data_IF_856194889374
#
_entry.id   IF_856194889374
#
_cell.length_a   1.000
_cell.length_b   1.000
_cell.length_c   1.000
_cell.angle_alpha   90.00
_cell.angle_beta   90.00
_cell.angle_gamma   90.00
#
_symmetry.space_group_name_H-M   'P 1'
#
loop_
_entity.id
_entity.type
_entity.pdbx_description
1 polymer ?
#
# COMPACT_ATOMS: atom_id res chain seq x y z
N UNK A 1 15.78 -17.80 -1.81
CA UNK A 1 17.04 -17.55 -1.16
C UNK A 1 18.19 -17.04 -1.49
N UNK A 2 18.60 -15.78 -0.99
CA UNK A 2 20.04 -15.00 -1.01
C UNK A 2 21.37 -15.69 -0.88
N UNK A 3 22.14 -15.12 -1.76
CA UNK A 3 23.23 -15.80 -1.52
C UNK A 3 24.07 -15.79 -0.30
N UNK A 4 23.66 -15.24 0.85
CA UNK A 4 24.29 -16.01 2.30
C UNK A 4 23.67 -16.94 2.64
N UNK A 5 22.91 -17.84 2.38
CA UNK A 5 21.90 -18.55 2.38
C UNK A 5 20.51 -18.15 3.23
N UNK A 6 20.27 -17.21 3.48
CA UNK A 6 19.05 -16.34 4.02
C UNK A 6 17.69 -16.74 3.36
N UNK A 7 16.76 -16.38 4.02
CA UNK A 7 15.16 -16.07 2.83
C UNK A 7 15.07 -14.99 3.27
N UNK A 8 14.67 -14.50 2.23
CA UNK A 8 14.06 -13.03 1.33
C UNK A 8 12.45 -13.18 2.45
N UNK A 9 12.13 -11.87 2.56
CA UNK A 9 10.60 -12.10 3.48
C UNK A 9 10.41 -11.26 3.05
N UNK A 10 8.89 -10.89 2.72
CA UNK A 10 7.99 -9.59 2.95
C UNK A 10 6.91 -9.75 4.22
N UNK A 11 6.56 -8.32 4.35
CA UNK A 11 6.28 -8.37 5.98
C UNK A 11 5.00 -8.00 5.75
N UNK A 12 3.97 -8.85 5.17
CA UNK A 12 2.72 -8.48 4.74
C UNK A 12 1.92 -7.38 5.26
N UNK A 13 1.98 -6.95 6.82
CA UNK A 13 1.23 -6.58 7.62
C UNK A 13 2.15 -4.76 7.94
N UNK A 14 3.24 -4.81 7.21
CA UNK A 14 4.00 -3.79 7.12
C UNK A 14 4.42 -2.81 5.78
N UNK A 15 4.84 -3.93 5.09
CA UNK A 15 4.72 -4.03 3.28
C UNK A 15 6.56 -3.96 3.16
N UNK A 16 7.11 -4.24 4.28
CA UNK A 16 8.95 -3.96 4.05
C UNK A 16 9.56 -5.35 3.99
N UNK A 17 10.83 -5.67 3.31
CA UNK A 17 11.24 -6.36 3.40
C UNK A 17 12.38 -6.40 4.44
N UNK A 18 13.10 -8.20 4.48
CA UNK A 18 13.94 -8.12 5.47
C UNK A 18 14.17 -9.84 5.08
N UNK A 19 15.27 -10.21 5.65
CA UNK A 19 16.18 -11.68 5.82
C UNK A 19 16.18 -12.19 6.91
N UNK A 20 16.20 -13.28 6.88
CA UNK A 20 15.93 -14.36 8.25
C UNK A 20 16.57 -15.85 7.45
N UNK A 21 17.76 -16.87 9.02
CA UNK A 21 17.84 -17.70 8.50
C UNK A 21 16.77 -18.63 8.89
N UNK A 22 17.04 -19.96 8.17
CA UNK A 22 16.11 -20.94 7.98
C UNK A 22 15.57 -21.29 9.72
N UNK A 23 16.14 -21.42 10.08
CA UNK A 23 15.80 -21.81 12.20
C UNK A 23 15.54 -20.59 12.51
N UNK A 24 15.15 -19.13 12.18
CA UNK A 24 14.03 -18.68 12.61
C UNK A 24 13.23 -18.89 12.56
N UNK A 25 12.41 -18.98 10.88
CA UNK A 25 11.36 -19.73 10.70
C UNK A 25 10.84 -20.56 11.30
N UNK A 26 9.16 -19.96 11.87
CA UNK A 26 8.62 -21.30 12.05
C UNK A 26 7.08 -20.84 11.44
N UNK A 27 6.56 -22.33 10.97
CA UNK A 27 4.92 -22.44 10.32
C UNK A 27 4.04 -21.35 11.43
N UNK A 28 3.35 -20.67 9.97
CA UNK A 28 2.71 -19.64 10.56
C UNK A 28 1.08 -20.70 11.11
N UNK A 29 0.84 -20.38 12.51
CA UNK A 29 -0.84 -21.32 12.85
C UNK A 29 -1.80 -20.41 12.23
N UNK A 30 -2.91 -21.11 11.28
CA UNK A 30 -4.07 -20.67 10.54
C UNK A 30 -4.62 -20.04 11.49
N UNK A 31 -4.84 -20.01 12.66
CA UNK A 31 -5.87 -18.69 13.32
C UNK A 31 -5.50 -16.98 13.62
N UNK A 32 -3.67 -17.41 13.04
CA UNK A 32 -3.13 -15.88 12.96
C UNK A 32 -3.43 -15.33 11.15
N UNK A 33 -3.97 -16.29 10.80
CA UNK A 33 -4.49 -15.93 9.34
C UNK A 33 -5.82 -15.70 9.03
N UNK A 34 -6.29 -15.43 10.28
CA UNK A 34 -8.23 -15.00 10.20
C UNK A 34 -7.97 -13.19 9.74
N UNK A 35 -6.85 -12.48 9.80
CA UNK A 35 -6.78 -10.93 9.49
C UNK A 35 -6.46 -10.96 8.42
N UNK A 36 -7.37 -10.25 7.33
CA UNK A 36 -6.26 -9.94 5.93
C UNK A 36 -4.98 -9.09 6.12
N UNK A 37 -3.80 -9.03 5.35
CA UNK A 37 -2.87 -8.32 5.66
C UNK A 37 -2.82 -6.79 5.33
N UNK A 38 -2.40 -6.23 6.34
CA UNK A 38 -2.51 -4.59 6.62
C UNK A 38 -1.96 -4.07 5.58
N UNK A 39 -1.00 -3.90 5.23
CA UNK A 39 -0.10 -3.52 4.31
C UNK A 39 -0.53 -3.56 2.96
N UNK A 40 -1.04 -2.08 2.72
CA UNK A 40 -1.80 -1.37 1.43
C UNK A 40 -1.29 -0.96 0.71
N UNK A 41 -0.49 -1.82 -0.60
CA UNK A 41 0.43 -0.78 -1.80
C UNK A 41 -0.27 0.50 -2.73
N UNK A 42 -0.35 1.63 -2.53
CA UNK A 42 -0.46 2.62 -2.93
C UNK A 42 0.15 3.90 -3.50
N UNK A 43 -0.03 4.78 -4.36
CA UNK A 43 0.45 5.65 -5.28
C UNK A 43 -0.34 6.93 -4.50
N UNK A 44 0.54 8.25 -4.77
CA UNK A 44 0.14 9.39 -4.49
C UNK A 44 -0.15 10.19 -5.70
N UNK A 45 -1.31 10.61 -5.60
CA UNK A 45 -2.39 10.70 -6.46
C UNK A 45 -1.74 12.37 -7.51
N UNK A 46 -2.41 12.36 -8.46
CA UNK A 46 -1.60 13.45 -9.59
C UNK A 46 -0.32 14.42 -9.49
N UNK A 47 0.53 13.42 -8.92
CA UNK A 47 2.29 14.14 -9.19
C UNK A 47 2.78 12.65 -9.44
N UNK A 48 3.98 13.36 -10.19
CA UNK A 48 5.04 12.51 -10.70
C UNK A 48 6.62 13.18 -10.15
N UNK A 49 7.55 12.52 -10.36
CA UNK A 49 8.98 12.96 -10.54
C UNK A 49 9.21 14.58 -11.13
N UNK A 50 10.17 15.20 -10.49
CA UNK A 50 10.24 16.74 -11.49
C UNK A 50 11.24 16.52 -12.37
N UNK A 51 11.76 14.65 -11.83
CA UNK A 51 12.99 14.16 -13.07
C UNK A 51 12.66 13.16 -13.72
N UNK A 52 13.23 12.31 -14.02
CA UNK A 52 13.23 11.33 -14.53
C UNK A 52 12.48 9.82 -13.76
N UNK A 53 13.01 10.28 -12.71
CA UNK A 53 12.97 9.10 -11.24
C UNK A 53 12.66 10.22 -10.18
N UNK A 54 12.29 9.17 -8.88
CA UNK A 54 12.38 10.20 -7.37
C UNK A 54 14.13 10.22 -7.09
N UNK A 55 14.57 11.43 -6.96
CA UNK A 55 15.32 11.12 -6.33
C UNK A 55 15.64 11.16 -4.74
N UNK A 56 16.66 10.47 -4.22
CA UNK A 56 16.57 10.21 -2.89
C UNK A 56 16.22 11.69 -2.03
N UNK A 57 16.26 13.03 -2.05
CA UNK A 57 16.00 14.13 -1.23
C UNK A 57 14.29 14.00 -1.19
N UNK A 58 13.78 13.42 -2.62
CA UNK A 58 12.36 13.66 -2.17
C UNK A 58 11.84 12.65 -1.89
N UNK A 59 12.37 11.40 -1.51
CA UNK A 59 11.99 10.21 -0.79
C UNK A 59 12.25 10.55 0.42
N UNK A 60 13.50 11.00 1.14
CA UNK A 60 13.76 11.22 2.53
C UNK A 60 12.31 12.55 2.62
N UNK A 61 12.25 13.00 2.15
CA UNK A 61 11.28 14.72 2.56
C UNK A 61 9.87 14.03 2.12
N UNK A 62 9.33 12.85 1.82
CA UNK A 62 8.65 11.77 1.40
C UNK A 62 8.31 11.43 3.11
N UNK A 63 9.38 10.56 3.19
CA UNK A 63 9.51 9.94 4.40
C UNK A 63 9.17 10.56 5.82
N UNK A 64 9.63 12.32 6.19
CA UNK A 64 9.34 12.85 6.87
C UNK A 64 8.24 13.94 6.99
N UNK A 65 7.84 13.74 5.89
CA UNK A 65 6.44 14.44 5.75
C UNK A 65 5.19 13.87 6.14
N UNK A 66 5.39 12.15 5.91
CA UNK A 66 4.32 11.54 6.21
C UNK A 66 5.22 10.76 7.76
N UNK A 67 6.04 11.18 8.56
CA UNK A 67 6.43 10.39 9.64
C UNK A 67 6.69 8.63 9.51
N UNK A 68 7.07 8.21 8.32
CA UNK A 68 7.18 6.92 7.91
C UNK A 68 7.72 6.01 8.91
N UNK A 69 7.13 5.02 9.46
CA UNK A 69 7.51 3.96 10.52
C UNK A 69 7.49 4.76 12.03
N UNK A 70 6.46 5.62 12.15
CA UNK A 70 6.18 6.89 13.17
C UNK A 70 5.07 6.28 13.99
N UNK A 71 4.14 5.51 13.13
CA UNK A 71 2.70 4.98 13.92
C UNK A 71 1.72 6.51 13.82
N UNK A 72 2.60 7.29 12.93
CA UNK A 72 1.61 8.85 13.05
C UNK A 72 0.47 8.80 11.98
N UNK A 73 -0.71 8.81 12.40
CA UNK A 73 -1.70 8.83 11.66
C UNK A 73 -1.83 10.16 10.77
N UNK A 74 -2.02 9.49 9.17
CA UNK A 74 -2.10 10.17 8.20
C UNK A 74 -4.35 10.13 7.65
N UNK A 75 -4.46 11.12 7.19
CA UNK A 75 -6.02 11.49 6.51
C UNK A 75 -5.73 11.26 4.99
N UNK A 76 -5.71 9.86 4.55
CA UNK A 76 -6.13 9.28 3.12
C UNK A 76 -7.13 9.87 2.00
N UNK A 77 -7.02 10.16 1.45
CA UNK A 77 -8.68 10.31 0.31
C UNK A 77 -8.15 9.57 -1.28
N UNK A 78 -8.95 8.37 -1.39
CA UNK A 78 -9.15 7.87 -2.19
C UNK A 78 -9.28 8.68 -3.75
N UNK A 79 -8.52 8.35 -5.06
CA UNK A 79 -8.85 9.47 -6.15
C UNK A 79 -8.96 8.46 -7.25
N UNK A 80 -8.20 7.65 -7.17
CA UNK A 80 -8.65 6.75 -8.48
C UNK A 80 -8.41 5.45 -8.05
N UNK A 81 -8.16 4.52 -9.50
CA UNK A 81 -7.35 2.80 -9.19
C UNK A 81 -6.45 2.60 -10.25
N UNK A 82 -5.43 3.08 -10.08
CA UNK A 82 -3.83 2.80 -11.25
C UNK A 82 -4.24 1.08 -11.81
N UNK A 83 -4.80 1.23 -13.35
CA UNK A 83 -4.62 -0.35 -13.61
C UNK A 83 -3.24 -1.45 -13.15
N UNK A 84 -2.92 -1.87 -12.38
CA UNK A 84 -2.04 -2.30 -12.09
C UNK A 84 -2.55 -3.95 -11.91
N UNK A 85 -1.26 -4.52 -12.54
CA UNK A 85 -1.79 -6.39 -12.68
C UNK A 85 -0.44 -7.38 -11.81
N UNK A 86 -1.01 -7.97 -10.88
CA UNK A 86 -2.61 -8.39 -10.67
C UNK A 86 -3.91 -7.85 -10.41
N UNK A 87 -3.41 -6.58 -9.60
CA UNK A 87 -4.09 -5.94 -8.66
C UNK A 87 -4.08 -4.86 -8.71
N UNK A 88 -5.32 -3.85 -8.93
CA UNK A 88 -5.61 -2.70 -9.43
C UNK A 88 -5.32 -1.89 -7.95
N UNK A 89 -3.94 -0.92 -7.75
CA UNK A 89 -3.14 -0.11 -7.05
C UNK A 89 -3.95 1.21 -6.51
N UNK A 90 -4.54 1.37 -5.55
CA UNK A 90 -5.05 2.46 -4.94
C UNK A 90 -4.51 4.46 -5.52
N UNK A 91 -4.97 4.97 -5.54
CA UNK A 91 -4.38 6.44 -6.14
C UNK A 91 -5.02 7.31 -4.80
N UNK A 92 -4.22 8.25 -4.03
CA UNK A 92 -4.40 8.30 -2.79
C UNK A 92 -4.24 10.20 -2.73
N UNK A 93 -4.89 10.94 -2.42
CA UNK A 93 -4.02 12.06 -1.28
C UNK A 93 -4.06 11.65 -0.05
N UNK A 94 -2.67 12.41 0.43
CA UNK A 94 -2.12 12.21 1.83
C UNK A 94 -2.35 13.54 2.33
N UNK A 95 -2.57 13.22 3.70
CA UNK A 95 -2.49 14.73 4.49
C UNK A 95 -2.22 14.34 5.69
N UNK A 96 -0.83 15.00 6.55
CA UNK A 96 -0.06 14.99 7.47
C UNK A 96 -1.33 16.07 8.37
N UNK A 97 -0.85 15.88 9.83
CA UNK A 97 -1.10 16.83 10.34
C UNK A 97 0.67 17.54 10.63
N UNK A 98 0.25 18.78 10.81
CA UNK A 98 1.27 19.40 11.30
C UNK A 98 0.77 20.38 11.99
N UNK A 99 1.38 20.82 13.64
CA UNK A 99 1.26 21.99 14.48
C UNK A 99 -0.83 21.80 14.48
N UNK A 100 -1.36 21.18 14.07
CA UNK A 100 -2.54 20.62 13.89
C UNK A 100 -3.48 21.51 12.89
N UNK A 101 -2.82 21.92 11.84
CA UNK A 101 -3.01 21.99 10.71
C UNK A 101 -2.80 20.74 9.28
N UNK A 102 -3.75 20.83 8.60
CA UNK A 102 -3.77 19.76 7.48
C UNK A 102 -2.64 19.93 6.86
N UNK A 103 -1.58 19.26 6.50
CA UNK A 103 -0.45 19.52 5.31
C UNK A 103 -0.80 18.67 4.03
N UNK A 104 -1.15 18.87 2.82
CA UNK A 104 -1.10 17.97 1.56
C UNK A 104 0.01 17.63 1.22
N UNK A 105 0.24 16.72 1.16
CA UNK A 105 1.98 15.92 1.29
C UNK A 105 2.52 15.78 -0.32
N UNK A 106 1.46 16.12 -1.09
CA UNK A 106 2.06 15.93 -2.35
C UNK A 106 1.93 17.27 -3.16
N UNK A 107 0.96 18.12 -2.24
CA UNK A 107 1.52 19.51 -2.90
C UNK A 107 3.01 20.07 -2.41
N UNK A 108 3.39 19.70 -1.09
CA UNK A 108 4.27 19.76 -0.38
C UNK A 108 5.59 19.43 -1.18
N UNK A 109 5.70 18.59 -1.84
CA UNK A 109 6.40 17.92 -2.44
C UNK A 109 6.91 18.59 -3.69
N UNK A 110 5.33 19.26 -4.20
CA UNK A 110 5.49 20.14 -5.58
C UNK A 110 6.35 21.31 -4.99
N UNK A 111 5.92 22.31 -4.23
CA UNK A 111 6.18 23.24 -3.32
C UNK A 111 7.88 23.35 -2.73
N UNK A 112 8.58 21.77 -3.10
CA UNK A 112 9.35 21.72 -2.25
C UNK A 112 10.40 21.81 -3.79
N UNK A 113 9.88 21.88 -4.84
CA UNK A 113 10.75 21.22 -6.56
C UNK A 113 10.90 19.69 -6.25
N UNK A 114 10.36 19.09 -6.02
CA UNK A 114 10.72 17.48 -5.65
C UNK A 114 9.94 16.48 -6.82
N UNK A 115 8.35 17.02 -7.45
CA UNK A 115 7.81 16.88 -8.01
C UNK A 115 6.88 17.56 -8.59
N UNK A 116 6.11 17.54 -9.44
CA UNK A 116 5.23 18.57 -10.65
C UNK A 116 3.61 17.71 -10.66
N UNK A 117 3.09 18.19 -11.10
CA UNK A 117 1.37 18.02 -11.56
C UNK A 117 1.54 16.99 -12.07
N UNK A 118 1.30 15.77 -12.04
CA UNK A 118 1.07 14.78 -12.81
C UNK A 118 -0.13 15.09 -13.86
N UNK A 119 -0.38 14.22 -14.85
CA UNK A 119 -1.53 14.29 -15.75
C UNK A 119 -2.79 14.30 -15.33
N UNK A 120 -3.85 14.90 -15.85
CA UNK A 120 -5.60 14.50 -15.32
C UNK A 120 -5.70 13.28 -15.08
N UNK A 121 -6.57 12.70 -13.86
CA UNK A 121 -6.56 11.55 -14.26
C UNK A 121 -7.58 10.48 -14.99
N UNK A 122 -8.17 11.66 -16.00
CA UNK A 122 -9.43 11.57 -16.93
C UNK A 122 -8.94 10.63 -17.89
N UNK A 123 -7.22 11.34 -18.21
CA UNK A 123 -6.44 11.13 -19.20
C UNK A 123 -5.71 9.98 -19.73
N UNK A 124 -5.52 8.64 -18.56
CA UNK A 124 -4.95 7.61 -18.53
C UNK A 124 -5.68 6.71 -19.17
N UNK A 125 -6.07 7.02 -20.38
CA UNK A 125 -6.40 5.94 -21.50
C UNK A 125 -6.11 4.77 -21.34
N UNK A 126 -6.43 3.02 -22.13
CA UNK A 126 -5.57 2.05 -21.53
C UNK A 126 -4.26 1.87 -22.31
N UNK A 127 -2.92 2.25 -22.39
CA UNK A 127 -1.79 2.16 -23.08
C UNK A 127 -0.61 3.59 -22.84
N UNK A 128 -0.57 3.62 -21.43
CA UNK A 128 0.65 4.43 -20.77
C UNK A 128 1.65 2.89 -20.52
N UNK A 129 1.82 2.37 -20.90
CA UNK A 129 3.22 1.03 -20.82
C UNK A 129 4.05 1.61 -20.47
N UNK A 130 4.88 2.22 -19.17
CA UNK A 130 6.25 2.01 -18.75
C UNK A 130 6.71 0.69 -19.47
N UNK A 131 7.93 0.92 -20.06
CA UNK A 131 8.64 -0.34 -20.78
C UNK A 131 8.87 -1.24 -19.94
N UNK A 132 8.89 -2.48 -19.81
CA UNK A 132 9.06 -3.28 -18.59
C UNK A 132 10.54 -3.17 -18.54
N UNK A 133 11.11 -2.98 -17.17
CA UNK A 133 12.58 -3.36 -17.09
C UNK A 133 13.05 -4.80 -17.59
N UNK A 134 13.75 -5.29 -18.24
CA UNK A 134 13.81 -6.57 -18.70
C UNK A 134 15.08 -7.27 -17.89
N UNK A 135 14.51 -8.36 -17.01
CA UNK A 135 14.83 -9.54 -16.86
C UNK A 135 14.10 -10.78 -17.32
N UNK A 136 14.63 -11.57 -17.75
CA UNK A 136 14.63 -12.94 -18.79
C UNK A 136 15.31 -14.27 -17.44
N UNK A 137 14.56 -15.61 -17.68
CA UNK A 137 13.85 -15.80 -16.81
C UNK A 137 14.21 -17.09 -16.33
N UNK A 138 13.87 -17.41 -14.72
CA UNK A 138 13.27 -19.18 -14.31
C UNK A 138 12.40 -19.15 -14.09
N UNK A 139 12.00 -20.34 -14.53
CA UNK A 139 11.31 -21.05 -14.19
C UNK A 139 11.22 -22.42 -13.36
N UNK A 140 9.78 -22.11 -12.39
CA UNK A 140 9.62 -23.54 -11.48
C UNK A 140 8.05 -23.63 -11.32
N UNK A 141 7.43 -24.15 -12.11
CA UNK A 141 6.04 -24.56 -11.68
C UNK A 141 5.79 -25.27 -10.28
N UNK A 142 5.02 -25.01 -9.71
CA UNK A 142 4.34 -26.44 -9.09
C UNK A 142 3.28 -26.53 -9.32
N UNK A 143 2.57 -27.78 -9.82
CA UNK A 143 0.91 -28.15 -9.50
C UNK A 143 0.69 -28.68 -8.64
N UNK A 144 -0.39 -28.21 -7.86
CA UNK A 144 -1.12 -28.63 -6.74
C UNK A 144 -2.79 -29.04 -7.49
N UNK A 145 -2.90 -30.21 -7.90
CA UNK A 145 -4.26 -31.00 -7.91
C UNK A 145 -5.38 -30.52 -6.87
N UNK A 146 -6.47 -30.29 -7.81
CA UNK A 146 -8.11 -30.74 -7.54
C UNK A 146 -8.20 -31.35 -6.20
N UNK A 147 -8.94 -31.14 -5.53
CA UNK A 147 -9.52 -31.64 -4.47
C UNK A 147 -11.26 -30.95 -4.20
N UNK A 148 -12.04 -31.98 -4.42
CA UNK A 148 -13.96 -31.40 -4.98
C UNK A 148 -14.21 -31.46 -3.21
N UNK A 149 -15.21 -30.45 -2.81
CA UNK A 149 -15.81 -29.57 -2.10
C UNK A 149 -17.03 -31.10 -1.71
N UNK A 150 -17.71 -31.47 -0.44
CA UNK A 150 -19.14 -31.99 -0.26
C UNK A 150 -19.36 -30.63 0.78
N UNK A 151 -21.14 -30.54 0.28
CA UNK A 151 -21.63 -29.84 0.43
C UNK A 151 -22.27 -28.92 1.80
N UNK A 152 -22.06 -28.37 1.86
CA UNK A 152 -23.05 -27.22 2.78
C UNK A 152 -23.97 -27.65 3.96
N UNK A 153 -24.05 -27.22 4.81
CA UNK A 153 -24.84 -27.42 5.90
C UNK A 153 -25.11 -26.09 7.03
N UNK A 154 -26.12 -25.56 7.36
CA UNK A 154 -26.26 -24.58 7.75
C UNK A 154 -26.14 -24.15 9.35
N UNK A 155 -25.47 -22.94 9.49
CA UNK A 155 -26.12 -22.45 11.25
C UNK A 155 -24.96 -21.43 11.90
N UNK A 156 -24.91 -20.36 12.07
CA UNK A 156 -24.37 -19.38 13.32
C UNK A 156 -23.10 -18.48 12.74
N UNK A 157 -23.99 -17.27 12.35
CA UNK A 157 -22.97 -16.25 12.24
C UNK A 157 -22.70 -15.84 13.52
N UNK A 158 -21.24 -15.83 13.91
CA UNK A 158 -20.71 -14.81 14.91
C UNK A 158 -20.64 -13.67 14.46
N UNK A 159 -20.55 -12.24 15.03
CA UNK A 159 -20.48 -10.96 14.56
C UNK A 159 -19.04 -10.38 14.22
N UNK A 160 -19.45 -9.95 13.16
CA UNK A 160 -18.41 -8.75 12.68
C UNK A 160 -18.04 -7.35 14.14
N UNK A 161 -16.83 -7.55 14.17
CA UNK A 161 -16.24 -6.55 15.49
C UNK A 161 -16.24 -5.40 13.99
N UNK A 162 -17.36 -4.78 14.08
CA UNK A 162 -17.50 -3.09 13.22
C UNK A 162 -16.65 -1.62 14.58
N UNK A 163 -16.21 -1.69 13.36
CA UNK A 163 -14.93 -0.64 14.31
C UNK A 163 -15.50 0.45 14.86
N UNK A 164 -15.61 0.80 15.73
CA UNK A 164 -16.48 1.76 16.41
C UNK A 164 -15.68 3.35 16.44
N UNK A 165 -16.88 3.95 15.47
CA UNK A 165 -17.00 5.25 15.57
C UNK A 165 -17.22 5.91 16.84
N UNK A 166 -16.10 6.62 17.47
CA UNK A 166 -16.57 7.50 17.92
C UNK A 166 -16.42 9.23 17.24
N UNK A 167 -17.50 10.42 17.88
CA UNK A 167 -17.42 11.86 16.96
C UNK A 167 -16.75 12.58 17.87
N UNK A 168 -16.67 13.77 17.94
CA UNK A 168 -17.11 14.89 17.07
C UNK A 168 -15.78 16.24 16.63
N UNK A 169 -15.35 16.71 15.87
CA UNK A 169 -15.35 17.95 15.47
C UNK A 169 -15.53 18.39 14.28
N UNK A 170 -16.59 19.07 13.49
CA UNK A 170 -16.56 20.09 12.38
C UNK A 170 -16.20 19.78 10.99
N UNK A 171 -17.01 19.27 10.07
CA UNK A 171 -17.34 19.42 8.52
C UNK A 171 -17.30 17.61 8.60
N UNK A 172 -18.47 17.49 7.41
CA UNK A 172 -18.94 16.27 7.11
C UNK A 172 -16.85 15.20 6.21
N UNK A 173 -16.78 14.85 6.54
CA UNK A 173 -15.23 13.53 6.16
C UNK A 173 -15.82 13.09 4.88
N UNK A 174 -15.46 13.43 3.76
CA UNK A 174 -15.38 12.89 2.68
C UNK A 174 -15.46 11.24 2.66
N UNK A 175 -16.76 10.83 2.18
CA UNK A 175 -16.81 8.90 2.34
C UNK A 175 -15.40 8.46 1.60
N UNK A 176 -15.34 8.76 0.54
CA UNK A 176 -13.89 8.36 0.47
C UNK A 176 -12.75 8.60 1.51
N UNK A 177 -12.73 9.39 2.49
CA UNK A 177 -11.48 9.67 3.35
C UNK A 177 -11.31 8.24 4.70
N UNK A 178 -10.08 8.16 4.69
CA UNK A 178 -9.52 7.20 6.18
C UNK A 178 -8.43 7.57 6.95
N UNK A 179 -7.97 6.94 7.83
CA UNK A 179 -7.04 7.28 8.52
C UNK A 179 -6.26 6.08 7.94
N UNK A 180 -4.99 6.12 8.01
CA UNK A 180 -3.63 5.10 7.83
C UNK A 180 -2.62 6.18 8.75
N UNK A 181 -1.72 4.74 8.83
CA UNK A 181 -0.73 4.70 9.60
C UNK A 181 0.62 4.15 9.13
#
# INVERSE_FOLDING_TARGET
MLDNGHWDLYYVDFGDNGEAPREALRPLRGDFLSLPFQAIECSLAGIVPSGNDWEEAALEAFERLTGCAQWRPLEAQLCSFCPASPWPRPSLRLFARHHGQRLDVGAELVRLGFAIPGPPEDDLGPGSQTPPAQDTPDSVTSTASLVSDPPRSAGDTPDSPSCRSLPDATSPVPRDTVTVT
#
